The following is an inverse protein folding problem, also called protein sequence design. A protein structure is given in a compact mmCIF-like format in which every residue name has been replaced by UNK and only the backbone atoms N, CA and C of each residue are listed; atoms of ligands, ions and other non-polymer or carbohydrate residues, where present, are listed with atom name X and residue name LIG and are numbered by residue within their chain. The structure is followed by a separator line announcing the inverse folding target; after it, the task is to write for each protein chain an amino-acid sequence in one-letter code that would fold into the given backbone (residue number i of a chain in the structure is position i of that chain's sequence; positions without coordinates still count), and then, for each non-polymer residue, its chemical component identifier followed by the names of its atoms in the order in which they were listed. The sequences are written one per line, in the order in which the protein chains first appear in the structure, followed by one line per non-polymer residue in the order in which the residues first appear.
data_IF_465297745289
#
_entry.id   IF_465297745289
#
_cell.length_a   1.000
_cell.length_b   1.000
_cell.length_c   1.000
_cell.angle_alpha   90.00
_cell.angle_beta   90.00
_cell.angle_gamma   90.00
#
_symmetry.space_group_name_H-M   'P 1'
#
loop_
_entity.id
_entity.type
_entity.pdbx_description
1 polymer ?
#
# COMPACT_ATOMS: atom_id res chain seq x y z
N UNK A 1 49.53 -10.26 16.90
CA UNK A 1 49.22 -9.05 17.48
C UNK A 1 48.36 -8.38 16.82
N UNK A 2 46.79 -7.95 17.84
CA UNK A 2 45.38 -7.71 17.78
C UNK A 2 45.51 -6.39 17.54
N UNK A 3 44.81 -5.79 16.55
CA UNK A 3 43.81 -4.06 16.41
C UNK A 3 42.96 -4.51 16.50
N UNK A 4 42.22 -4.61 17.41
CA UNK A 4 40.43 -4.51 17.58
C UNK A 4 40.39 -2.56 17.54
N UNK A 5 39.71 -2.51 16.26
CA UNK A 5 39.39 -1.14 15.34
C UNK A 5 38.03 -0.97 16.60
N UNK A 6 38.37 0.06 17.73
CA UNK A 6 37.11 0.58 18.48
C UNK A 6 36.00 0.78 17.72
N UNK A 7 34.81 0.79 18.22
CA UNK A 7 32.95 0.77 17.53
C UNK A 7 32.94 1.83 18.94
N UNK A 8 32.86 3.23 18.31
CA UNK A 8 32.49 4.34 18.92
C UNK A 8 31.01 4.03 19.40
N UNK A 9 30.83 3.41 20.73
CA UNK A 9 29.16 3.59 21.29
C UNK A 9 29.02 5.16 21.63
N UNK A 10 28.14 5.63 20.59
CA UNK A 10 27.08 7.05 20.92
C UNK A 10 26.06 6.62 21.93
N UNK A 11 26.23 7.13 23.19
CA UNK A 11 25.40 6.91 24.06
C UNK A 11 24.89 7.89 24.25
N UNK A 12 23.93 8.63 22.98
CA UNK A 12 22.68 9.96 23.94
C UNK A 12 21.86 9.82 25.10
N UNK A 13 22.60 10.31 25.82
CA UNK A 13 22.08 10.70 27.47
C UNK A 13 20.44 11.71 27.02
N UNK A 14 19.94 10.92 27.76
CA UNK A 14 18.59 11.73 28.06
C UNK A 14 18.60 12.58 28.52
N UNK A 15 18.78 13.98 28.38
CA UNK A 15 18.70 15.31 29.58
C UNK A 15 17.17 14.91 29.78
N UNK A 16 17.05 15.05 31.37
CA UNK A 16 16.11 15.42 32.35
C UNK A 16 16.19 16.60 32.63
N UNK A 17 14.95 17.53 31.58
CA UNK A 17 14.79 18.97 31.99
C UNK A 17 13.52 18.86 32.76
N UNK A 18 13.90 19.15 33.94
CA UNK A 18 12.78 19.06 35.07
C UNK A 18 11.48 20.38 34.54
N UNK A 19 10.52 19.89 35.33
CA UNK A 19 8.79 20.79 35.16
C UNK A 19 9.14 21.86 35.51
N UNK A 20 8.79 23.36 35.27
CA UNK A 20 8.52 24.06 35.94
C UNK A 20 7.88 25.09 35.13
N UNK A 21 6.28 25.25 35.54
CA UNK A 21 5.55 26.41 34.98
C UNK A 21 5.76 27.55 35.79
N UNK A 22 4.59 28.52 34.64
CA UNK A 22 4.22 29.62 34.78
C UNK A 22 5.41 30.90 34.48
N UNK A 23 4.73 31.79 33.40
CA UNK A 23 4.77 32.96 32.80
C UNK A 23 4.69 33.15 31.88
N UNK A 24 3.53 33.19 30.88
CA UNK A 24 3.18 34.46 29.95
C UNK A 24 3.53 35.39 30.29
N UNK A 25 3.88 36.50 29.22
CA UNK A 25 2.58 36.87 27.89
C UNK A 25 3.39 37.49 26.46
N UNK A 26 3.02 37.47 25.81
CA UNK A 26 1.76 38.23 24.63
C UNK A 26 2.87 38.46 23.52
N UNK A 27 1.91 38.69 22.37
CA UNK A 27 2.14 39.23 21.08
C UNK A 27 3.03 38.42 20.43
N UNK A 28 2.92 38.45 18.45
CA UNK A 28 2.29 39.20 17.70
C UNK A 28 1.26 38.08 16.68
N UNK A 29 0.39 38.22 16.54
CA UNK A 29 -0.61 37.50 15.20
C UNK A 29 0.15 38.32 14.13
N UNK A 30 0.03 37.22 12.55
CA UNK A 30 -0.44 37.63 12.06
C UNK A 30 -0.95 36.35 10.85
N UNK A 31 -2.48 36.77 10.81
CA UNK A 31 -3.62 36.28 10.26
C UNK A 31 -3.25 36.65 8.57
N UNK A 32 -2.98 35.61 7.70
CA UNK A 32 -3.41 35.71 6.39
C UNK A 32 -5.34 34.91 6.16
N UNK A 33 -6.08 35.46 5.65
CA UNK A 33 -7.18 34.93 5.42
C UNK A 33 -7.41 35.25 3.68
N UNK A 34 -7.47 33.79 3.58
CA UNK A 34 -8.85 33.19 2.63
C UNK A 34 -9.11 34.00 1.00
N UNK A 35 -9.39 33.25 0.04
CA UNK A 35 -9.87 32.99 -0.92
C UNK A 35 -10.24 31.33 -2.07
N UNK A 36 -11.16 30.73 -1.05
CA UNK A 36 -12.49 30.28 -1.52
C UNK A 36 -12.51 30.58 -3.50
N UNK A 37 -11.95 29.52 -3.75
CA UNK A 37 -13.10 28.98 -4.95
C UNK A 37 -13.43 28.33 -4.82
N UNK A 38 -15.28 27.59 -5.18
CA UNK A 38 -15.68 27.03 -4.70
C UNK A 38 -15.92 26.24 -6.12
N UNK A 39 -15.70 24.66 -7.09
CA UNK A 39 -16.65 23.91 -7.35
C UNK A 39 -17.35 22.62 -7.24
N UNK A 40 -18.25 22.64 -7.02
CA UNK A 40 -19.25 21.61 -6.37
C UNK A 40 -18.55 19.88 -6.68
N UNK A 41 -18.81 18.83 -5.75
CA UNK A 41 -18.42 17.56 -5.67
C UNK A 41 -19.49 17.41 -6.54
N UNK A 42 -19.41 16.08 -7.99
CA UNK A 42 -20.40 15.57 -8.81
C UNK A 42 -20.47 13.84 -7.58
N UNK A 43 -21.79 13.69 -7.42
CA UNK A 43 -22.17 12.55 -6.40
C UNK A 43 -21.80 11.49 -7.16
N UNK A 44 -20.39 10.92 -6.84
CA UNK A 44 -20.73 9.50 -6.52
C UNK A 44 -21.41 8.85 -5.63
N UNK A 45 -22.01 8.12 -5.90
CA UNK A 45 -22.53 7.13 -4.62
C UNK A 45 -21.56 6.53 -4.21
N UNK A 46 -20.83 6.35 -3.45
CA UNK A 46 -19.94 5.61 -2.27
C UNK A 46 -20.92 4.90 -1.53
N UNK A 47 -21.30 3.73 -1.63
CA UNK A 47 -21.62 2.43 -0.54
C UNK A 47 -21.48 3.08 0.87
N UNK A 48 -22.30 3.22 1.54
CA UNK A 48 -22.21 4.25 3.01
C UNK A 48 -22.41 2.76 3.87
N UNK A 49 -21.71 1.38 3.39
CA UNK A 49 -21.66 0.38 4.36
C UNK A 49 -20.75 -0.45 4.90
N UNK A 50 -19.76 0.85 5.17
CA UNK A 50 -18.54 0.41 5.91
C UNK A 50 -18.27 1.89 6.72
N UNK A 51 -18.17 1.74 8.01
CA UNK A 51 -18.41 2.73 9.02
C UNK A 51 -17.00 2.69 9.11
N UNK A 52 -15.91 2.91 8.94
CA UNK A 52 -14.56 2.92 8.40
C UNK A 52 -14.12 4.14 7.70
N UNK A 53 -14.17 5.18 8.64
CA UNK A 53 -13.35 6.63 7.76
C UNK A 53 -12.41 6.43 7.45
N UNK A 54 -11.83 6.13 5.86
CA UNK A 54 -10.87 6.18 4.92
C UNK A 54 -9.97 7.79 4.27
N UNK A 55 -9.11 7.90 5.11
CA UNK A 55 -8.28 9.20 4.92
C UNK A 55 -7.98 9.06 3.37
N UNK A 56 -8.83 9.94 2.49
CA UNK A 56 -8.60 10.12 1.21
C UNK A 56 -7.47 10.90 1.18
N UNK A 57 -7.20 12.04 1.39
CA UNK A 57 -6.11 12.98 1.14
C UNK A 57 -4.88 12.38 1.30
N UNK A 58 -5.10 11.18 1.92
CA UNK A 58 -3.12 10.67 1.62
C UNK A 58 -3.48 10.17 0.18
N UNK A 59 -4.07 9.59 -0.29
CA UNK A 59 -4.22 8.75 -1.80
C UNK A 59 -4.48 9.80 -2.56
N UNK A 60 -4.91 11.02 -2.57
CA UNK A 60 -4.51 11.92 -3.73
C UNK A 60 -2.87 12.68 -3.46
N UNK A 61 -2.60 12.50 -2.44
CA UNK A 61 -1.04 12.74 -2.31
C UNK A 61 -0.07 11.98 -2.86
N UNK A 62 -0.65 10.69 -2.87
CA UNK A 62 0.56 9.32 -3.37
C UNK A 62 -0.38 9.21 -4.50
N UNK A 63 -1.20 9.84 -5.86
CA UNK A 63 -1.85 9.54 -6.56
C UNK A 63 -2.39 8.16 -6.63
N UNK A 64 -2.36 7.12 -5.58
CA UNK A 64 -3.04 5.57 -5.99
C UNK A 64 -4.34 5.68 -6.63
N UNK A 65 -4.54 4.77 -7.35
CA UNK A 65 -5.58 4.25 -8.60
C UNK A 65 -6.02 3.33 -8.18
N UNK A 66 -7.83 3.39 -7.97
CA UNK A 66 -8.14 2.96 -7.03
C UNK A 66 -8.98 1.28 -8.12
N UNK A 67 -9.28 0.51 -7.63
CA UNK A 67 -10.05 -0.29 -8.74
C UNK A 67 -11.12 0.14 -9.62
N UNK A 68 -12.14 1.46 -9.42
CA UNK A 68 -13.01 1.79 -10.39
C UNK A 68 -12.24 2.09 -11.34
N UNK A 69 -11.26 2.99 -10.99
CA UNK A 69 -10.47 4.21 -11.94
C UNK A 69 -10.20 3.59 -12.86
N UNK A 70 -10.64 4.53 -13.95
CA UNK A 70 -10.16 3.97 -15.07
C UNK A 70 -8.46 4.28 -15.81
N UNK A 71 -7.53 3.41 -15.82
CA UNK A 71 -6.25 3.87 -15.99
C UNK A 71 -5.49 2.81 -16.88
N UNK A 72 -4.40 2.78 -17.47
CA UNK A 72 -3.87 2.27 -18.05
C UNK A 72 -2.62 1.19 -17.64
N UNK A 73 -3.23 0.30 -17.68
CA UNK A 73 -2.30 -1.18 -17.41
C UNK A 73 -2.02 -1.89 -18.68
N UNK A 74 -0.34 -2.58 -18.33
CA UNK A 74 -0.44 -3.31 -19.24
C UNK A 74 -0.84 -4.63 -19.11
N UNK A 75 -0.67 -5.03 -20.69
CA UNK A 75 -1.10 -6.55 -20.58
C UNK A 75 -0.68 -7.21 -20.09
N UNK A 76 0.42 -7.50 -19.26
CA UNK A 76 0.83 -8.73 -18.51
C UNK A 76 0.28 -8.78 -17.03
N UNK A 77 0.50 -7.41 -16.81
CA UNK A 77 -0.51 -7.53 -14.95
C UNK A 77 -2.42 -7.28 -15.52
N UNK A 78 -2.31 -7.17 -16.74
CA UNK A 78 -3.82 -7.46 -16.45
C UNK A 78 -4.43 -9.36 -16.55
N UNK A 79 -3.87 -10.04 -17.25
CA UNK A 79 -3.67 -11.74 -17.41
C UNK A 79 -3.31 -11.87 -16.20
N UNK A 80 -2.43 -11.41 -15.46
CA UNK A 80 -1.87 -11.58 -13.67
C UNK A 80 -3.20 -11.78 -13.22
N UNK A 81 -3.40 -10.48 -12.89
CA UNK A 81 -4.82 -9.97 -12.25
C UNK A 81 -6.23 -11.07 -12.86
N UNK A 82 -6.21 -10.92 -13.85
CA UNK A 82 -7.61 -12.39 -14.19
C UNK A 82 -6.92 -13.46 -14.03
N UNK A 83 -5.73 -14.30 -13.86
CA UNK A 83 -5.41 -15.09 -13.40
C UNK A 83 -5.40 -15.34 -12.20
N UNK A 84 -5.69 -14.33 -10.66
CA UNK A 84 -5.06 -14.41 -9.59
C UNK A 84 -7.06 -14.28 -9.37
N UNK A 85 -7.67 -13.69 -9.24
CA UNK A 85 -9.49 -13.56 -9.49
C UNK A 85 -9.99 -14.74 -9.95
N UNK A 86 -9.37 -15.64 -10.54
CA UNK A 86 -10.07 -16.91 -11.12
C UNK A 86 -9.87 -18.40 -9.80
N UNK A 87 -8.38 -18.16 -9.57
CA UNK A 87 -7.98 -19.12 -8.16
C UNK A 87 -7.97 -19.24 -7.26
N UNK A 88 -7.52 -17.43 -6.72
CA UNK A 88 -7.45 -16.58 -5.10
C UNK A 88 -8.69 -16.55 -4.90
N UNK A 89 -8.59 -15.93 -3.40
CA UNK A 89 -9.68 -15.09 -2.97
C UNK A 89 -9.19 -13.76 -2.34
N UNK A 90 -9.72 -12.85 -3.16
CA UNK A 90 -9.78 -10.60 -3.65
C UNK A 90 -10.32 -10.76 -1.78
N UNK A 91 -9.97 -10.41 -1.08
CA UNK A 91 -10.55 -9.75 -0.10
C UNK A 91 -11.57 -8.44 -0.50
N UNK A 92 -12.68 -8.19 -0.50
CA UNK A 92 -13.52 -6.49 -0.43
C UNK A 92 -12.95 -5.79 -0.01
N UNK A 93 -12.39 -6.22 1.33
CA UNK A 93 -11.12 -5.16 2.16
C UNK A 93 -9.82 -4.92 1.61
N UNK A 94 -9.57 -5.33 0.69
CA UNK A 94 -8.26 -5.47 0.31
C UNK A 94 -7.46 -4.31 0.06
N UNK A 95 -8.28 -3.35 -0.58
CA UNK A 95 -7.70 -1.37 -0.29
C UNK A 95 -7.19 -0.94 1.07
N UNK A 96 -8.39 -1.27 2.14
CA UNK A 96 -8.27 -1.08 3.38
C UNK A 96 -7.42 -1.50 4.20
N UNK A 97 -7.07 -2.76 3.99
CA UNK A 97 -6.34 -3.53 4.93
C UNK A 97 -4.95 -3.85 4.62
N UNK A 98 -4.60 -3.46 5.85
CA UNK A 98 -3.07 -3.17 6.17
C UNK A 98 -1.99 -4.53 5.96
N UNK A 99 -2.79 -5.55 6.32
CA UNK A 99 -1.84 -6.90 5.61
C UNK A 99 -1.19 -6.65 3.81
N UNK A 100 -2.23 -6.29 2.95
CA UNK A 100 -1.30 -6.08 1.84
C UNK A 100 -0.57 -4.95 1.53
N UNK A 101 0.54 -4.39 2.46
CA UNK A 101 1.16 -3.20 2.33
C UNK A 101 0.79 -1.56 1.97
N UNK A 102 1.52 -1.31 2.11
CA UNK A 102 1.24 0.55 1.69
C UNK A 102 0.48 0.61 0.25
N UNK A 103 -0.44 1.85 0.31
CA UNK A 103 -0.75 2.66 -0.68
C UNK A 103 0.12 3.41 -1.78
N UNK A 104 1.21 3.41 -1.54
CA UNK A 104 2.16 4.46 -2.16
C UNK A 104 2.39 4.31 -2.99
N UNK A 105 2.23 5.11 -4.19
CA UNK A 105 2.76 5.50 -5.97
C UNK A 105 2.52 3.52 -6.84
N UNK A 106 1.16 3.09 -6.17
CA UNK A 106 1.17 1.91 -6.80
C UNK A 106 -0.59 2.06 -7.34
N UNK A 107 -0.93 0.96 -8.66
CA UNK A 107 -2.35 0.84 -8.88
C UNK A 107 -2.39 -0.71 -8.16
N UNK A 108 -3.83 -0.74 -8.18
CA UNK A 108 -4.69 -1.74 -6.98
C UNK A 108 -4.19 -2.94 -7.97
N UNK A 109 -4.10 -3.33 -9.49
CA UNK A 109 -3.48 -4.44 -9.85
C UNK A 109 -1.63 -4.77 -9.34
N UNK A 110 -1.16 -3.76 -9.46
CA UNK A 110 0.24 -3.74 -9.01
C UNK A 110 -0.14 -4.78 -7.47
N UNK A 111 -0.63 -3.58 -6.96
CA UNK A 111 -0.32 -4.41 -5.31
C UNK A 111 -0.92 -5.82 -5.34
N UNK A 112 -1.99 -5.94 -5.70
CA UNK A 112 -2.76 -6.94 -5.86
C UNK A 112 -1.43 -8.55 -6.56
N UNK A 113 -0.57 -7.84 -8.29
CA UNK A 113 0.14 -8.50 -7.98
C UNK A 113 1.41 -8.81 -7.10
N UNK A 114 2.11 -7.85 -6.22
CA UNK A 114 2.73 -7.90 -5.08
C UNK A 114 2.09 -8.87 -4.15
N UNK A 115 0.68 -8.95 -3.57
CA UNK A 115 0.40 -9.61 -2.31
C UNK A 115 0.53 -11.55 -2.73
N UNK A 116 0.17 -11.36 -4.17
CA UNK A 116 0.46 -12.76 -4.94
C UNK A 116 1.65 -13.15 -4.60
N UNK A 117 2.93 -12.64 -5.38
CA UNK A 117 4.14 -12.50 -5.12
C UNK A 117 4.80 -13.33 -3.24
N UNK A 118 4.53 -12.43 -2.70
CA UNK A 118 4.26 -12.79 -1.19
C UNK A 118 3.76 -13.87 -0.58
N UNK A 119 2.84 -14.42 -1.25
CA UNK A 119 2.01 -15.64 -0.67
C UNK A 119 0.81 -15.10 0.12
N UNK A 120 0.56 -13.84 0.17
CA UNK A 120 -0.64 -13.10 1.04
C UNK A 120 -1.83 -13.61 0.90
N UNK A 121 -2.48 -14.11 -0.21
CA UNK A 121 -4.01 -14.30 -0.89
C UNK A 121 -3.96 -15.81 -0.56
N UNK A 122 -5.45 -16.20 -0.37
CA UNK A 122 -6.10 -17.08 0.31
C UNK A 122 -6.65 -17.91 -1.30
N UNK A 123 -6.08 -19.67 -1.13
CA UNK A 123 -6.54 -20.16 -2.48
C UNK A 123 -8.35 -20.12 -2.62
N UNK A 124 -8.71 -19.76 -3.90
CA UNK A 124 -10.26 -20.03 -3.83
C UNK A 124 -10.80 -21.40 -4.21
N UNK A 125 -11.77 -22.05 -2.73
CA UNK A 125 -12.97 -23.13 -3.07
C UNK A 125 -11.87 -24.09 -2.85
N UNK A 126 -10.64 -24.35 -1.82
CA UNK A 126 -9.74 -25.43 -1.17
C UNK A 126 -11.11 -26.33 -1.00
N UNK A 127 -10.91 -27.39 -1.65
CA UNK A 127 -11.16 -28.72 -1.45
C UNK A 127 -10.09 -29.55 -1.03
N UNK A 128 -10.26 -30.04 0.02
CA UNK A 128 -9.04 -30.51 0.83
C UNK A 128 -7.79 -31.41 -0.17
N UNK A 129 -8.63 -31.99 -1.12
CA UNK A 129 -7.86 -32.80 -2.15
C UNK A 129 -7.40 -32.24 -3.57
N UNK A 130 -7.57 -30.87 -4.33
CA UNK A 130 -7.48 -30.24 -5.20
C UNK A 130 -5.74 -30.15 -5.09
N UNK A 131 -5.13 -30.58 -6.25
CA UNK A 131 -3.84 -30.10 -6.45
C UNK A 131 -3.89 -28.12 -7.07
N UNK A 132 -2.47 -27.93 -5.83
CA UNK A 132 -2.48 -26.22 -6.04
C UNK A 132 -1.95 -26.19 -7.47
N UNK A 133 -3.15 -24.76 -7.58
CA UNK A 133 -2.87 -23.96 -8.96
C UNK A 133 -1.40 -24.09 -9.26
N UNK A 134 -0.81 -23.69 -10.69
CA UNK A 134 0.37 -23.71 -11.15
C UNK A 134 0.69 -22.44 -11.12
N UNK A 135 1.79 -21.56 -10.75
CA UNK A 135 2.08 -20.56 -9.97
C UNK A 135 2.35 -19.85 -11.48
N UNK A 136 1.73 -18.41 -11.43
CA UNK A 136 2.11 -17.45 -12.72
C UNK A 136 3.06 -16.43 -12.38
N UNK A 137 3.93 -16.23 -13.75
CA UNK A 137 4.83 -15.18 -13.32
C UNK A 137 4.19 -13.96 -13.13
N UNK A 138 4.91 -12.81 -12.36
CA UNK A 138 4.61 -11.67 -12.45
C UNK A 138 4.83 -10.76 -13.63
N UNK A 139 6.22 -11.38 -14.08
CA UNK A 139 7.02 -10.34 -15.00
C UNK A 139 6.53 -10.78 -16.33
N UNK A 140 6.61 -11.81 -17.01
CA UNK A 140 6.13 -12.38 -18.33
C UNK A 140 4.66 -12.83 -18.55
N UNK A 141 3.88 -12.86 -17.17
CA UNK A 141 2.89 -13.26 -17.10
C UNK A 141 2.27 -15.28 -17.49
N UNK A 142 3.43 -15.67 -17.97
CA UNK A 142 3.25 -17.43 -18.31
C UNK A 142 3.18 -17.78 -17.18
N UNK A 143 2.32 -19.07 -16.98
CA UNK A 143 1.83 -20.08 -15.97
C UNK A 143 2.93 -20.84 -15.75
N UNK A 144 3.50 -21.68 -15.08
CA UNK A 144 4.22 -22.48 -14.76
C UNK A 144 5.71 -22.35 -13.66
N UNK A 145 6.48 -21.06 -13.65
CA UNK A 145 7.42 -20.32 -13.27
C UNK A 145 6.89 -19.45 -12.21
N UNK A 146 7.86 -19.01 -11.34
CA UNK A 146 7.87 -17.54 -10.38
C UNK A 146 8.76 -16.36 -11.21
N UNK A 147 8.29 -15.23 -10.56
CA UNK A 147 9.37 -14.12 -11.04
C UNK A 147 11.15 -14.57 -10.71
N UNK A 148 11.25 -15.34 -10.00
CA UNK A 148 12.35 -16.12 -9.57
C UNK A 148 13.30 -16.81 -10.39
N UNK A 149 12.48 -17.39 -11.31
CA UNK A 149 12.77 -18.38 -12.41
C UNK A 149 12.27 -17.97 -14.23
N UNK A 150 12.04 -16.74 -13.95
CA UNK A 150 11.07 -16.02 -15.27
C UNK A 150 12.92 -16.38 -16.22
N UNK A 151 12.85 -16.67 -17.36
CA UNK A 151 14.12 -16.88 -18.56
C UNK A 151 13.74 -15.20 -19.41
N UNK A 152 12.53 -14.81 -19.12
CA UNK A 152 12.40 -13.03 -19.31
C UNK A 152 13.07 -12.04 -18.51
N UNK A 153 13.45 -12.67 -17.53
CA UNK A 153 13.48 -11.94 -15.87
C UNK A 153 14.89 -11.66 -15.34
N UNK A 154 15.32 -11.62 -16.33
CA UNK A 154 17.60 -11.42 -16.06
C UNK A 154 17.82 -10.27 -17.05
#
# INVERSE_FOLDING_TARGET
MAKITSFMRVTKQPKAHGKKVDGSPSTKKLHVVKKEEQTSPTADEWDEESGVHIPTFIYETVKYKHKHEKHEVSKELKTVVEYIKKHYDVPKDFETNKKFGCHSGLTFEKRLARAYSMGLLSLKGGKKNAAAPKPICVTCAKVGHTYKTCPDGF
#
